data_IF_970906272783
#
_entry.id   IF_970906272783
#
_cell.length_a   1.000
_cell.length_b   1.000
_cell.length_c   1.000
_cell.angle_alpha   90.00
_cell.angle_beta   90.00
_cell.angle_gamma   90.00
#
_symmetry.space_group_name_H-M   'P 1'
#
loop_
_entity.id
_entity.type
_entity.pdbx_description
1 polymer ?
#
# COMPACT_ATOMS: atom_id res chain seq x y z
N UNK A 1 -22.07 -75.84 -32.09
CA UNK A 1 -21.07 -76.46 -30.91
C UNK A 1 -19.91 -75.38 -31.14
N UNK A 2 -20.12 -74.90 -29.44
CA UNK A 2 -18.78 -74.31 -28.79
C UNK A 2 -17.71 -75.76 -28.76
N UNK A 3 -15.90 -75.88 -28.18
CA UNK A 3 -15.50 -74.65 -28.23
C UNK A 3 -14.11 -74.31 -28.18
N UNK A 4 -13.32 -73.86 -27.06
CA UNK A 4 -12.26 -73.40 -26.44
C UNK A 4 -11.48 -73.31 -27.35
N UNK A 5 -10.04 -73.19 -26.71
CA UNK A 5 -8.86 -72.07 -26.04
C UNK A 5 -8.04 -71.54 -26.50
N UNK A 6 -7.24 -70.58 -26.32
CA UNK A 6 -6.67 -70.25 -25.21
C UNK A 6 -5.95 -68.91 -24.96
N UNK A 7 -5.77 -68.59 -24.23
CA UNK A 7 -5.17 -66.77 -23.83
C UNK A 7 -3.31 -66.85 -23.46
N UNK A 8 -2.79 -65.94 -24.19
CA UNK A 8 -1.91 -65.17 -23.53
C UNK A 8 -1.63 -63.77 -23.01
N UNK A 9 -1.67 -63.14 -21.89
CA UNK A 9 -1.63 -61.78 -20.97
C UNK A 9 -0.12 -61.45 -21.79
N UNK A 10 -0.41 -59.99 -21.91
CA UNK A 10 1.43 -58.91 -21.51
C UNK A 10 0.46 -57.73 -22.10
N UNK A 11 0.13 -56.85 -21.31
CA UNK A 11 0.90 -55.22 -20.33
C UNK A 11 1.47 -54.59 -22.10
N UNK A 12 1.64 -53.34 -22.04
CA UNK A 12 0.84 -52.23 -21.08
C UNK A 12 0.93 -50.56 -22.07
N UNK A 13 0.21 -49.76 -21.19
CA UNK A 13 0.48 -48.47 -21.48
C UNK A 13 -0.73 -48.05 -22.65
N UNK A 14 -1.74 -48.03 -22.71
CA UNK A 14 -1.99 -46.40 -22.17
C UNK A 14 -3.12 -45.87 -21.24
N UNK A 15 -2.74 -45.31 -20.33
CA UNK A 15 -3.51 -44.86 -19.07
C UNK A 15 -4.76 -44.07 -19.37
N UNK A 16 -5.13 -44.07 -18.70
CA UNK A 16 -6.47 -43.49 -18.60
C UNK A 16 -6.89 -42.19 -17.38
N UNK A 17 -7.85 -41.51 -17.65
CA UNK A 17 -8.31 -40.75 -17.64
C UNK A 17 -8.03 -39.35 -16.23
N UNK A 18 -8.33 -37.84 -16.72
CA UNK A 18 -8.96 -37.49 -15.28
C UNK A 18 -9.35 -36.08 -15.71
N UNK A 19 -10.24 -35.45 -16.07
CA UNK A 19 -10.85 -34.50 -14.94
C UNK A 19 -10.75 -33.24 -15.53
N UNK A 20 -11.77 -32.41 -16.12
CA UNK A 20 -12.00 -31.02 -15.77
C UNK A 20 -11.22 -30.15 -14.54
N UNK A 21 -10.60 -29.38 -14.42
CA UNK A 21 -10.20 -28.30 -13.67
C UNK A 21 -10.36 -26.83 -14.48
N UNK A 22 -11.42 -26.12 -13.94
CA UNK A 22 -11.19 -24.89 -14.33
C UNK A 22 -10.01 -24.02 -13.51
N UNK A 23 -9.35 -23.37 -13.96
CA UNK A 23 -8.36 -22.25 -13.47
C UNK A 23 -8.65 -21.22 -13.81
N UNK A 24 -9.72 -20.46 -13.62
CA UNK A 24 -10.29 -19.23 -13.39
C UNK A 24 -8.78 -18.33 -12.78
N UNK A 25 -8.02 -17.99 -13.98
CA UNK A 25 -6.44 -16.81 -12.88
C UNK A 25 -7.18 -15.39 -13.03
N UNK A 26 -7.60 -15.54 -11.97
CA UNK A 26 -8.11 -14.20 -11.23
C UNK A 26 -7.49 -13.64 -10.72
N UNK A 27 -6.11 -13.14 -11.48
CA UNK A 27 -5.19 -12.32 -10.06
C UNK A 27 -5.73 -11.00 -10.07
N UNK A 28 -7.01 -10.93 -9.10
CA UNK A 28 -7.35 -10.04 -8.41
C UNK A 28 -6.05 -9.59 -7.66
N UNK A 29 -5.48 -9.12 -7.59
CA UNK A 29 -4.62 -8.48 -6.30
C UNK A 29 -5.31 -7.51 -5.90
N UNK A 30 -6.65 -7.48 -5.22
CA UNK A 30 -7.28 -6.92 -4.20
C UNK A 30 -5.62 -6.43 -3.01
N UNK A 31 -4.79 -5.17 -3.54
CA UNK A 31 -4.35 -4.86 -2.80
C UNK A 31 -5.07 -4.62 -1.40
N UNK A 32 -5.44 -4.84 -0.11
CA UNK A 32 -6.12 -4.54 0.76
C UNK A 32 -5.88 -2.94 0.83
N UNK A 33 -6.86 -2.56 0.73
CA UNK A 33 -6.98 -0.58 0.77
C UNK A 33 -7.67 -1.13 2.56
N UNK A 34 -6.89 -1.42 3.58
CA UNK A 34 -6.41 -1.30 4.75
C UNK A 34 -6.87 0.27 4.76
N UNK A 35 -7.58 1.05 5.71
CA UNK A 35 -7.52 2.39 5.68
C UNK A 35 -6.37 2.68 6.10
N UNK A 36 -5.64 3.47 5.12
CA UNK A 36 -3.94 3.60 5.69
C UNK A 36 -4.36 4.62 6.68
N UNK A 37 -4.27 4.30 8.01
CA UNK A 37 -3.63 5.40 8.49
C UNK A 37 -2.70 6.28 7.97
N UNK A 38 -3.03 7.54 7.79
CA UNK A 38 -1.73 8.01 7.01
C UNK A 38 -0.73 8.63 7.51
N UNK A 39 0.17 9.08 7.24
CA UNK A 39 1.69 9.24 7.78
C UNK A 39 1.26 9.77 8.89
N UNK A 40 2.29 9.36 10.10
CA UNK A 40 2.58 10.13 11.05
C UNK A 40 3.72 11.23 11.58
N UNK A 41 3.66 11.83 12.45
CA UNK A 41 5.21 12.76 12.31
C UNK A 41 5.66 12.32 13.50
N UNK A 42 7.02 11.64 13.26
CA UNK A 42 7.93 10.65 13.96
C UNK A 42 9.09 12.09 14.15
N UNK A 43 10.42 10.98 15.62
CA UNK A 43 11.50 11.81 15.34
C UNK A 43 12.33 11.08 14.08
N UNK A 44 13.54 12.04 13.44
CA UNK A 44 13.45 12.83 14.44
C UNK A 44 12.11 14.16 13.20
N UNK A 45 11.68 14.94 13.88
CA UNK A 45 10.56 16.58 13.41
C UNK A 45 11.40 17.62 14.16
N UNK A 46 11.10 18.20 13.37
CA UNK A 46 11.70 19.78 14.35
C UNK A 46 10.46 20.45 14.89
N UNK A 47 10.80 21.54 15.35
CA UNK A 47 9.32 22.45 16.53
C UNK A 47 7.71 22.30 15.93
N UNK A 48 7.34 21.49 17.01
CA UNK A 48 5.77 21.98 16.36
C UNK A 48 5.09 22.93 17.82
N UNK A 49 4.08 23.72 16.61
CA UNK A 49 3.25 24.48 17.13
C UNK A 49 1.52 24.27 17.16
N UNK A 50 0.70 24.61 17.89
CA UNK A 50 -0.68 24.26 17.45
C UNK A 50 -1.65 25.78 17.89
N UNK A 51 -1.93 25.47 16.82
CA UNK A 51 -2.98 27.18 16.92
C UNK A 51 -4.40 25.97 16.90
N UNK A 52 -5.46 26.56 18.35
CA UNK A 52 -7.16 25.98 18.00
C UNK A 52 -7.97 27.40 17.81
N UNK A 53 -8.57 26.91 16.57
CA UNK A 53 -9.53 28.04 16.40
C UNK A 53 -10.69 28.14 16.74
N UNK A 54 -11.44 29.08 16.24
CA UNK A 54 -12.94 29.16 17.04
C UNK A 54 -13.62 28.13 15.99
N UNK A 55 -14.28 27.27 16.83
CA UNK A 55 -15.11 25.99 16.97
C UNK A 55 -14.46 24.77 17.04
N UNK A 56 -12.89 24.85 17.60
CA UNK A 56 -12.33 23.18 17.97
C UNK A 56 -11.55 23.02 16.91
N UNK A 57 -11.66 23.31 15.64
CA UNK A 57 -10.53 22.90 14.81
C UNK A 57 -9.01 23.44 15.70
N UNK A 58 -7.99 22.54 14.65
CA UNK A 58 -6.46 22.39 14.94
C UNK A 58 -5.93 22.88 13.70
N UNK A 59 -4.83 23.29 13.71
CA UNK A 59 -3.89 24.18 12.94
C UNK A 59 -2.32 23.47 13.65
N UNK A 60 -1.53 22.59 13.12
CA UNK A 60 -0.51 22.07 13.55
C UNK A 60 0.73 22.45 12.23
N UNK A 61 1.51 23.83 12.96
CA UNK A 61 2.90 23.91 12.14
C UNK A 61 3.85 22.89 12.95
N UNK A 62 4.71 22.44 11.92
CA UNK A 62 6.07 21.69 11.83
C UNK A 62 7.15 21.88 11.22
N UNK A 63 8.47 22.37 11.92
CA UNK A 63 9.38 22.89 10.91
C UNK A 63 10.39 21.54 10.71
N UNK A 64 10.78 21.37 10.12
CA UNK A 64 11.92 20.28 9.31
C UNK A 64 10.99 18.28 9.66
N UNK A 65 9.94 18.61 9.40
CA UNK A 65 8.92 17.56 9.41
C UNK A 65 9.53 15.92 9.12
N UNK A 66 9.45 14.94 9.80
CA UNK A 66 9.58 13.42 9.09
C UNK A 66 8.58 12.84 9.04
N UNK A 67 8.01 12.19 8.69
CA UNK A 67 6.55 11.64 8.37
C UNK A 67 6.90 10.34 7.87
N UNK A 68 6.61 9.34 8.98
CA UNK A 68 6.27 7.67 8.59
C UNK A 68 5.02 7.34 8.06
N UNK A 69 4.61 6.85 6.91
CA UNK A 69 3.86 5.95 6.31
C UNK A 69 3.25 4.52 6.93
N UNK A 70 2.37 3.83 7.27
CA UNK A 70 2.16 2.97 7.62
C UNK A 70 2.71 1.61 6.70
N UNK A 71 2.79 2.07 5.37
CA UNK A 71 3.56 1.34 4.09
C UNK A 71 4.98 1.48 4.19
N UNK A 72 5.84 2.25 4.90
CA UNK A 72 7.09 2.66 5.13
C UNK A 72 7.87 3.21 4.51
N UNK A 73 6.79 4.14 3.99
CA UNK A 73 7.17 5.66 2.79
C UNK A 73 7.30 6.82 3.37
N UNK A 74 8.66 7.57 3.96
CA UNK A 74 8.72 8.45 4.49
C UNK A 74 8.44 9.45 3.45
N UNK A 75 8.57 10.57 4.38
CA UNK A 75 8.41 11.93 3.40
C UNK A 75 8.94 13.06 4.72
N UNK A 76 9.70 13.75 3.93
CA UNK A 76 10.57 15.13 4.50
C UNK A 76 10.78 16.14 3.65
N UNK A 77 10.14 17.38 4.85
CA UNK A 77 10.08 18.72 4.05
C UNK A 77 11.37 19.56 4.79
N UNK A 78 10.86 20.77 4.41
CA UNK A 78 11.52 22.24 5.84
C UNK A 78 10.21 22.57 6.53
N UNK A 79 9.33 22.52 6.06
CA UNK A 79 8.01 22.81 7.11
C UNK A 79 7.14 22.30 6.60
N UNK A 80 5.46 22.21 7.20
CA UNK A 80 4.64 21.27 6.95
C UNK A 80 3.53 22.01 8.33
N UNK A 81 2.26 22.47 7.12
CA UNK A 81 1.12 22.73 8.03
C UNK A 81 -0.20 21.60 7.71
N UNK A 82 -0.68 21.28 9.24
CA UNK A 82 -1.68 20.01 8.86
C UNK A 82 -2.64 20.66 9.62
N UNK A 83 -3.72 20.67 8.44
CA UNK A 83 -5.23 20.70 8.87
C UNK A 83 -6.01 19.77 8.90
N UNK A 84 -6.34 19.84 10.61
CA UNK A 84 -7.01 18.57 11.32
C UNK A 84 -8.53 18.70 10.65
N UNK A 85 -9.07 19.48 10.27
CA UNK A 85 -10.50 19.98 9.42
C UNK A 85 -10.73 18.98 8.46
N UNK A 86 -9.59 18.20 7.76
CA UNK A 86 -9.54 18.44 6.49
C UNK A 86 -8.29 16.69 5.82
N UNK A 87 -7.95 16.29 7.36
CA UNK A 87 -6.75 15.62 6.76
C UNK A 87 -5.93 16.15 6.08
N UNK A 88 -5.66 17.18 5.43
CA UNK A 88 -4.26 17.65 4.87
C UNK A 88 -3.08 18.29 5.26
N UNK A 89 -2.03 17.58 4.87
CA UNK A 89 -0.19 18.29 5.42
C UNK A 89 -0.09 18.78 4.04
N UNK A 90 -0.14 19.83 4.37
CA UNK A 90 0.57 20.97 3.41
C UNK A 90 2.20 20.93 3.31
N UNK A 91 3.54 20.20 2.65
CA UNK A 91 4.61 20.14 2.90
C UNK A 91 4.99 21.42 1.96
N UNK A 92 6.13 21.97 2.39
CA UNK A 92 6.81 23.07 2.12
C UNK A 92 8.43 23.11 1.84
N UNK A 93 8.94 23.35 0.94
CA UNK A 93 10.41 22.98 0.55
C UNK A 93 11.09 21.95 0.62
N UNK A 94 11.53 21.87 -0.26
CA UNK A 94 12.93 20.24 -0.36
C UNK A 94 12.28 19.23 0.31
N UNK A 95 10.92 18.68 -0.70
CA UNK A 95 9.96 17.70 0.37
C UNK A 95 11.01 16.69 -0.68
N UNK A 96 11.09 15.42 -0.19
CA UNK A 96 11.24 13.97 -0.15
C UNK A 96 10.50 12.84 0.20
N UNK A 97 9.80 12.29 -1.10
CA UNK A 97 9.14 11.18 -0.85
C UNK A 97 10.13 9.91 -1.28
N UNK A 98 10.26 8.81 0.12
CA UNK A 98 10.92 7.89 0.01
C UNK A 98 10.57 7.15 0.52
N UNK A 99 10.09 6.35 -0.95
CA UNK A 99 9.62 4.26 -0.86
C UNK A 99 10.52 3.35 -1.78
N UNK A 100 9.74 2.11 -1.73
CA UNK A 100 11.40 1.01 -2.37
C UNK A 100 11.14 1.12 -3.30
N UNK A 101 10.81 2.24 -4.54
CA UNK A 101 10.89 2.54 -5.69
C UNK A 101 11.92 3.79 -6.14
N UNK A 102 12.21 4.35 -5.06
CA UNK A 102 13.28 5.85 -5.06
C UNK A 102 12.99 6.86 -4.48
N UNK A 103 13.17 7.65 -4.77
CA UNK A 103 13.25 9.38 -4.28
C UNK A 103 12.15 10.34 -5.27
N UNK A 104 11.16 10.72 -4.71
CA UNK A 104 10.36 11.64 -5.60
C UNK A 104 10.54 13.23 -4.99
N UNK A 105 11.21 14.17 -5.38
CA UNK A 105 11.37 15.58 -4.72
C UNK A 105 10.30 16.89 -5.56
N UNK A 106 10.29 17.75 -4.75
CA UNK A 106 9.04 18.63 -5.06
C UNK A 106 9.68 19.78 -4.12
N UNK A 107 8.88 20.79 -4.54
CA UNK A 107 9.56 21.99 -3.49
C UNK A 107 7.89 22.75 -2.74
N UNK A 108 7.09 22.07 -3.26
CA UNK A 108 5.84 22.25 -2.56
C UNK A 108 5.06 21.07 -3.10
N UNK A 109 4.19 20.54 -1.69
CA UNK A 109 3.22 19.47 -2.19
C UNK A 109 1.90 19.41 -0.64
N UNK A 110 1.12 19.01 -1.14
CA UNK A 110 -0.13 18.28 -0.69
C UNK A 110 -0.40 16.85 -0.41
N UNK A 111 -0.51 16.46 0.51
CA UNK A 111 -0.48 14.78 1.17
C UNK A 111 -1.91 14.77 2.10
N UNK A 112 -3.23 14.10 1.46
CA UNK A 112 -4.32 13.54 1.82
C UNK A 112 -4.21 12.73 2.70
N UNK A 113 -4.36 12.63 4.14
CA UNK A 113 -4.19 11.36 5.40
C UNK A 113 -5.28 10.36 4.88
N UNK A 114 -6.82 10.25 4.41
CA UNK A 114 -7.74 9.95 3.80
C UNK A 114 -7.34 9.30 2.85
N UNK A 115 -6.38 9.74 1.82
CA UNK A 115 -6.18 8.84 0.67
C UNK A 115 -4.88 8.80 0.08
N UNK A 116 -4.70 8.22 1.55
CA UNK A 116 -2.67 8.50 1.34
C UNK A 116 -1.98 8.95 0.09
N UNK A 117 -1.97 9.90 -0.28
CA UNK A 117 -1.51 10.93 -1.33
C UNK A 117 -1.42 12.19 -1.17
#
# INVERSE_FOLDING_TARGET
>A
MSPLRWASKGAQSIRNPFLLLFVISSSLYASEAGAQEGCEFVYPSGDLSIVTLAGGNRITYVGTPHMLCSDGVEIWADSSISYAATGLDHLIGNIRFLDNAGELRADEARYFSEQGR
#
